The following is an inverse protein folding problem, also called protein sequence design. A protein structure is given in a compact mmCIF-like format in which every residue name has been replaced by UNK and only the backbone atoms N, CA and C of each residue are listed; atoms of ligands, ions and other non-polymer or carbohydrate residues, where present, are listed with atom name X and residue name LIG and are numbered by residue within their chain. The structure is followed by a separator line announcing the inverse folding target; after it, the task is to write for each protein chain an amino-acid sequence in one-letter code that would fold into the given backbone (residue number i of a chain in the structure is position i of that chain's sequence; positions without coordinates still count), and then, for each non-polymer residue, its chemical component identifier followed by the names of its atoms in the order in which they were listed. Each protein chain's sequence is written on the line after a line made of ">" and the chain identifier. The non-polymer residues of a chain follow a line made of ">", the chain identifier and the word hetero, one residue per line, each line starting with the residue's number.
data_IF_241874441481
#
_entry.id   IF_241874441481
#
_cell.length_a   1.000
_cell.length_b   1.000
_cell.length_c   1.000
_cell.angle_alpha   90.00
_cell.angle_beta   90.00
_cell.angle_gamma   90.00
#
_symmetry.space_group_name_H-M   'P 1'
#
loop_
_entity.id
_entity.type
_entity.pdbx_description
1 polymer ?
#
# COMPACT_ATOMS: atom_id res chain seq x y z
N UNK A 1 -11.54 -11.05 26.24
CA UNK A 1 -12.11 -10.64 24.74
C UNK A 1 -11.25 -9.54 24.50
N UNK A 2 -10.06 -10.83 23.63
CA UNK A 2 -8.86 -9.37 23.78
C UNK A 2 -9.38 -8.82 21.78
N UNK A 3 -9.78 -7.32 22.15
CA UNK A 3 -10.27 -6.58 21.08
C UNK A 3 -8.97 -6.09 20.61
N UNK A 4 -8.24 -6.99 19.34
CA UNK A 4 -6.93 -6.64 18.90
C UNK A 4 -7.38 -5.36 18.13
N UNK A 5 -7.47 -4.11 18.29
CA UNK A 5 -8.00 -2.89 17.71
C UNK A 5 -6.88 -2.67 16.31
N UNK A 6 -6.58 -3.21 15.82
CA UNK A 6 -6.61 -2.68 13.81
C UNK A 6 -6.98 -1.33 14.07
N UNK A 7 -6.17 -0.74 14.52
CA UNK A 7 -6.45 0.57 14.03
C UNK A 7 -6.23 0.90 12.70
N UNK A 8 -7.35 1.51 11.74
CA UNK A 8 -7.35 1.54 10.80
C UNK A 8 -5.89 2.90 10.20
N UNK A 9 -5.22 2.76 9.26
CA UNK A 9 -4.11 3.74 9.07
C UNK A 9 -4.44 5.16 8.66
N UNK A 10 -3.84 6.41 9.16
CA UNK A 10 -4.40 7.67 9.64
C UNK A 10 -4.82 7.72 7.49
N UNK A 11 -4.99 9.28 7.58
CA UNK A 11 -5.59 9.31 5.97
C UNK A 11 -3.26 9.64 5.59
N UNK A 12 -3.00 10.59 7.11
CA UNK A 12 -1.86 10.85 6.78
C UNK A 12 -0.75 9.73 6.26
N UNK A 13 -0.88 8.82 7.04
CA UNK A 13 0.17 7.27 6.96
C UNK A 13 -0.16 6.60 5.79
N UNK A 14 -1.39 6.92 5.00
CA UNK A 14 -1.91 6.56 3.69
C UNK A 14 -1.63 7.24 2.81
N UNK A 15 -0.93 8.70 2.80
CA UNK A 15 -0.76 9.54 1.87
C UNK A 15 1.01 9.52 1.65
N UNK A 16 1.31 8.99 3.28
CA UNK A 16 2.94 8.86 3.53
C UNK A 16 2.98 7.55 2.55
N UNK A 17 2.46 6.75 2.51
CA UNK A 17 2.78 5.75 2.34
C UNK A 17 2.83 5.56 0.51
N UNK A 18 1.67 6.00 0.06
CA UNK A 18 1.29 6.42 -1.45
C UNK A 18 2.07 7.00 -1.76
N UNK A 19 2.74 7.99 -1.41
CA UNK A 19 4.01 9.03 -1.89
C UNK A 19 4.98 8.17 -2.06
N UNK A 20 5.80 7.57 -0.97
CA UNK A 20 6.64 6.75 -1.09
C UNK A 20 6.37 5.67 -2.40
N UNK A 21 5.52 5.13 -2.32
CA UNK A 21 5.55 3.71 -3.32
C UNK A 21 5.38 4.28 -4.69
N UNK A 22 4.67 5.17 -5.03
CA UNK A 22 4.72 5.97 -6.25
C UNK A 22 5.33 6.50 -6.80
N UNK A 23 6.64 7.26 -5.59
CA UNK A 23 7.47 8.08 -6.18
C UNK A 23 8.88 6.79 -6.13
N UNK A 24 9.46 6.11 -5.15
CA UNK A 24 10.51 5.71 -4.72
C UNK A 24 10.69 4.26 -5.03
N UNK A 25 9.41 3.50 -5.44
CA UNK A 25 9.28 2.64 -5.67
C UNK A 25 8.72 2.29 -7.43
N UNK A 26 9.28 0.97 -8.16
CA UNK A 26 8.87 0.28 -9.08
C UNK A 26 7.29 -0.91 -8.82
N UNK A 27 6.78 -0.86 -9.15
CA UNK A 27 5.49 -2.05 -9.46
C UNK A 27 6.36 -3.24 -10.67
N UNK A 28 6.66 -4.26 -9.64
CA UNK A 28 7.47 -5.67 -10.90
C UNK A 28 5.95 -6.54 -10.83
N UNK A 29 5.30 -6.88 -10.01
CA UNK A 29 4.29 -7.81 -10.09
C UNK A 29 3.23 -7.20 -9.50
N UNK A 30 1.86 -7.29 -10.26
CA UNK A 30 0.45 -6.99 -9.56
C UNK A 30 -0.36 -8.54 -8.97
N UNK A 31 -1.16 -8.10 -8.38
CA UNK A 31 -2.38 -9.00 -7.61
C UNK A 31 -1.79 -10.75 -7.66
N UNK A 32 -0.70 -10.76 -6.91
CA UNK A 32 -0.10 -12.10 -6.69
C UNK A 32 -1.49 -12.73 -5.56
N UNK A 33 -1.83 -13.95 -5.90
CA UNK A 33 -2.43 -14.16 -4.96
C UNK A 33 -1.58 -15.09 -3.97
N UNK A 34 -2.13 -15.05 -2.74
CA UNK A 34 -1.33 -15.21 -1.01
C UNK A 34 -1.71 -16.78 -1.00
N UNK A 35 -3.08 -16.77 -1.19
CA UNK A 35 -4.05 -17.68 -0.49
C UNK A 35 -5.16 -17.60 -0.59
N UNK A 36 -6.15 -18.47 -0.03
CA UNK A 36 -7.81 -18.28 0.17
C UNK A 36 -7.50 -17.52 1.15
N UNK A 37 -7.18 -17.78 2.36
CA UNK A 37 -7.15 -16.37 3.49
C UNK A 37 -6.60 -15.32 3.72
N UNK A 38 -6.12 -14.94 2.85
CA UNK A 38 -4.98 -13.73 2.42
C UNK A 38 -5.47 -12.50 1.42
N UNK A 39 -5.00 -11.79 1.41
CA UNK A 39 -5.36 -10.61 0.55
C UNK A 39 -4.11 -10.93 -0.72
N UNK A 40 -4.41 -10.42 -1.72
CA UNK A 40 -3.32 -10.78 -2.56
C UNK A 40 -2.84 -9.49 -3.01
N UNK A 41 -1.24 -9.73 -3.00
CA UNK A 41 -0.09 -8.91 -2.54
C UNK A 41 0.39 -8.17 -4.37
N UNK A 42 0.82 -6.64 -4.56
CA UNK A 42 2.06 -6.36 -5.63
C UNK A 42 3.17 -6.62 -4.70
N UNK A 43 4.07 -7.34 -5.24
CA UNK A 43 5.42 -6.82 -5.37
C UNK A 43 6.04 -5.60 -5.97
N UNK A 44 6.75 -4.67 -5.16
CA UNK A 44 7.77 -3.55 -5.49
C UNK A 44 8.57 -3.53 -5.42
N UNK A 45 9.64 -2.88 -5.93
CA UNK A 45 11.15 -2.86 -6.26
C UNK A 45 11.38 -1.35 -5.59
N UNK A 46 11.78 -1.42 -4.28
CA UNK A 46 12.09 0.30 -3.97
C UNK A 46 13.92 0.09 -3.60
N UNK A 47 14.01 0.80 -4.95
CA UNK A 47 15.86 0.88 -5.18
C UNK A 47 16.69 -0.24 -4.62
N UNK A 48 16.25 -1.47 -5.42
CA UNK A 48 16.83 -2.69 -4.57
C UNK A 48 16.44 -3.40 -3.68
N UNK A 49 15.50 -3.00 -2.55
CA UNK A 49 14.69 -3.41 -1.65
C UNK A 49 13.40 -3.84 -2.39
N UNK A 50 13.14 -5.01 -2.81
CA UNK A 50 11.87 -5.85 -2.50
C UNK A 50 10.89 -5.75 -1.41
N UNK A 51 9.50 -5.11 -1.63
CA UNK A 51 8.64 -5.32 -0.62
C UNK A 51 7.46 -5.90 -1.26
N UNK A 52 6.71 -6.05 -0.17
CA UNK A 52 5.54 -7.01 -0.89
C UNK A 52 4.34 -6.39 0.24
N UNK A 53 3.38 -6.01 -0.30
CA UNK A 53 2.03 -5.01 -0.75
C UNK A 53 0.93 -5.21 -0.36
N UNK A 54 -0.06 -5.88 0.45
CA UNK A 54 -1.26 -5.85 0.34
C UNK A 54 -1.99 -5.25 -1.04
N UNK A 55 -2.16 -5.69 -2.09
CA UNK A 55 -2.81 -4.99 -3.05
C UNK A 55 -3.75 -3.93 -2.40
N UNK A 56 -5.20 -4.23 -2.20
CA UNK A 56 -6.19 -3.30 -1.07
C UNK A 56 -5.04 -2.19 -0.48
N UNK A 57 -4.10 -2.44 0.24
CA UNK A 57 -3.36 -1.34 1.08
C UNK A 57 -2.62 -0.59 -0.01
N UNK A 58 -2.07 -0.67 -1.00
CA UNK A 58 -1.50 -0.31 -2.09
C UNK A 58 -2.42 0.82 -2.54
N UNK A 59 -3.83 0.03 -3.56
CA UNK A 59 -4.50 0.89 -3.81
C UNK A 59 -4.95 2.15 -2.91
N UNK A 60 -5.55 1.64 -1.80
CA UNK A 60 -5.94 3.08 -1.15
C UNK A 60 -4.48 4.39 -0.44
N UNK A 61 -3.42 3.79 -0.66
CA UNK A 61 -2.36 4.19 -0.36
C UNK A 61 -2.02 5.76 -1.59
N UNK A 62 -2.21 4.31 -2.34
CA UNK A 62 -2.10 5.48 -3.74
C UNK A 62 -3.27 6.17 -3.91
N UNK A 63 -4.47 5.96 -4.06
CA UNK A 63 -5.32 6.53 -3.85
C UNK A 63 -5.61 8.14 -2.95
N UNK A 64 -5.48 8.13 -1.58
CA UNK A 64 -5.15 8.80 -0.56
C UNK A 64 -4.03 10.10 -1.28
N UNK A 65 -2.89 9.84 -1.85
CA UNK A 65 -1.87 10.47 -2.34
C UNK A 65 -2.22 11.14 -3.40
N UNK A 66 -2.87 10.34 -4.64
CA UNK A 66 -3.11 10.89 -5.68
C UNK A 66 -4.35 11.91 -5.31
N UNK A 67 -5.49 12.03 -4.52
CA UNK A 67 -6.46 12.93 -4.03
C UNK A 67 -5.96 14.25 -3.36
N UNK A 68 -4.61 13.91 -2.35
CA UNK A 68 -3.68 14.71 -1.63
C UNK A 68 -3.12 16.14 -2.82
N UNK A 69 -2.54 14.99 -4.20
CA UNK A 69 -2.10 16.39 -4.94
C UNK A 69 -3.37 17.43 -5.90
N UNK A 70 -4.53 17.04 -5.85
CA UNK A 70 -5.24 17.40 -6.27
C UNK A 70 -6.22 18.61 -5.70
N UNK A 71 -5.74 18.49 -4.45
CA UNK A 71 -6.40 19.40 -3.59
C UNK A 71 -5.17 20.59 -3.15
N UNK A 72 -4.21 20.45 -3.72
CA UNK A 72 -3.20 21.66 -4.01
C UNK A 72 -3.25 22.19 -5.08
#
# INVERSE_FOLDING_TARGET
>A
MFFFKLTQPSNDDLIKDGKYWSADCILKEVDIPTGFLTGNINRLDCSGVVVNVVKGKYDQAVSAYNKSKNQR
#
